data_IF_911456536404
#
_entry.id   IF_911456536404
#
_cell.length_a   1.000
_cell.length_b   1.000
_cell.length_c   1.000
_cell.angle_alpha   90.00
_cell.angle_beta   90.00
_cell.angle_gamma   90.00
#
_symmetry.space_group_name_H-M   'P 1'
#
loop_
_entity.id
_entity.type
_entity.pdbx_description
1 polymer ?
#
# COMPACT_ATOMS: atom_id res chain seq x y z
N UNK A 1 -8.58 -14.44 -1.70
CA UNK A 1 -7.74 -13.48 -0.60
C UNK A 1 -9.27 -13.64 0.24
N UNK A 2 -7.93 -13.91 1.86
CA UNK A 2 -9.10 -14.08 2.91
C UNK A 2 -9.83 -12.42 3.33
N UNK A 3 -8.90 -11.22 3.04
CA UNK A 3 -9.26 -9.99 4.34
C UNK A 3 -10.39 -9.84 2.53
N UNK A 4 -10.55 -9.86 1.76
CA UNK A 4 -11.28 -9.23 0.84
C UNK A 4 -12.82 -9.73 0.81
N UNK A 5 -12.32 -11.35 1.09
CA UNK A 5 -13.94 -12.47 1.19
C UNK A 5 -14.28 -11.94 2.85
N UNK A 6 -13.59 -11.89 3.84
CA UNK A 6 -14.14 -11.19 5.03
C UNK A 6 -14.58 -9.63 4.95
N UNK A 7 -14.72 -8.96 4.05
CA UNK A 7 -15.83 -7.87 3.88
C UNK A 7 -15.91 -8.00 2.63
N UNK A 8 -16.71 -8.93 2.45
CA UNK A 8 -17.29 -9.34 0.85
C UNK A 8 -16.96 -8.19 -0.24
N UNK A 9 -15.92 -7.72 -0.34
CA UNK A 9 -15.46 -7.43 -1.39
C UNK A 9 -14.98 -7.80 -3.00
N UNK A 10 -15.33 -7.50 -3.92
CA UNK A 10 -14.98 -8.22 -5.12
C UNK A 10 -13.64 -7.00 -5.46
N UNK A 11 -12.82 -8.18 -5.99
CA UNK A 11 -11.26 -7.22 -6.14
C UNK A 11 -11.21 -6.64 -7.36
N UNK A 12 -12.52 -6.75 -8.37
CA UNK A 12 -12.70 -5.95 -9.77
C UNK A 12 -13.36 -3.96 -9.57
N UNK A 13 -13.85 -4.15 -7.87
CA UNK A 13 -14.11 -3.21 -7.44
C UNK A 13 -13.23 -2.37 -6.57
N UNK A 14 -12.16 -3.08 -6.26
CA UNK A 14 -10.87 -2.28 -5.06
C UNK A 14 -10.41 -1.59 -6.36
N UNK A 15 -10.31 -0.40 -5.50
CA UNK A 15 -9.22 0.48 -6.05
C UNK A 15 -7.83 0.53 -5.03
N UNK A 16 -6.80 -0.13 -5.63
CA UNK A 16 -5.50 -0.89 -5.24
C UNK A 16 -4.62 0.21 -5.60
N UNK A 17 -4.15 1.01 -4.44
CA UNK A 17 -2.83 2.21 -4.78
C UNK A 17 -1.99 1.61 -4.41
N UNK A 18 -1.11 2.03 -5.43
CA UNK A 18 0.70 1.95 -5.39
C UNK A 18 1.43 2.78 -5.73
N UNK A 19 2.37 2.89 -5.80
CA UNK A 19 3.50 3.94 -6.64
C UNK A 19 4.22 2.79 -7.91
N UNK A 20 4.83 4.08 -8.08
CA UNK A 20 5.04 3.10 -9.82
C UNK A 20 6.51 2.34 -10.05
N UNK A 21 7.41 2.06 -8.54
CA UNK A 21 8.38 1.04 -8.68
C UNK A 21 8.24 0.35 -9.44
N UNK A 22 9.44 0.15 -10.15
CA UNK A 22 10.03 -0.94 -10.96
C UNK A 22 9.73 -2.71 -10.29
N UNK A 23 9.33 -2.59 -9.48
CA UNK A 23 9.01 -4.06 -8.31
C UNK A 23 8.18 -3.72 -9.14
N UNK A 24 6.93 -2.91 -8.11
CA UNK A 24 4.91 -2.84 -8.43
C UNK A 24 4.97 -2.89 -9.87
N UNK A 25 5.84 -2.47 -10.81
CA UNK A 25 5.21 -3.07 -12.28
C UNK A 25 5.45 -3.78 -13.05
N UNK A 26 6.77 -4.34 -12.50
CA UNK A 26 6.88 -5.72 -13.16
C UNK A 26 5.91 -6.61 -13.41
N UNK A 27 6.57 -7.47 -14.89
CA UNK A 27 5.79 -8.58 -15.36
C UNK A 27 5.03 -9.35 -14.12
N UNK A 28 5.83 -9.88 -13.17
CA UNK A 28 5.51 -10.60 -12.32
C UNK A 28 4.46 -10.44 -11.35
N UNK A 29 4.63 -8.91 -11.03
CA UNK A 29 3.75 -8.21 -10.05
C UNK A 29 2.53 -7.80 -10.96
N UNK A 30 2.38 -7.18 -12.12
CA UNK A 30 1.08 -7.08 -12.71
C UNK A 30 0.24 -8.80 -12.96
N UNK A 31 0.91 -9.77 -13.58
CA UNK A 31 0.16 -10.88 -13.90
C UNK A 31 -0.65 -11.64 -12.58
N UNK A 32 0.16 -11.05 -11.49
CA UNK A 32 -0.76 -11.45 -10.08
C UNK A 32 -1.91 -10.66 -9.82
N UNK A 33 -1.81 -9.41 -10.31
CA UNK A 33 -3.42 -8.60 -9.78
C UNK A 33 -4.12 -8.98 -11.32
N UNK A 34 -3.67 -9.10 -12.20
CA UNK A 34 -4.61 -9.63 -13.60
C UNK A 34 -5.00 -11.43 -12.74
N UNK A 35 -4.81 -12.63 -12.41
CA UNK A 35 -4.77 -13.30 -12.06
C UNK A 35 -5.99 -13.09 -10.91
N UNK A 36 -5.69 -12.10 -10.25
CA UNK A 36 -6.58 -12.25 -8.98
C UNK A 36 -7.84 -10.98 -9.24
N UNK A 37 -8.21 -10.92 -10.51
CA UNK A 37 -9.02 -10.07 -10.79
C UNK A 37 -9.12 -8.55 -10.63
N UNK A 38 -8.19 -8.01 -10.35
CA UNK A 38 -7.87 -6.34 -9.94
C UNK A 38 -8.31 -6.12 -11.11
N UNK A 39 -8.95 -4.50 -11.03
CA UNK A 39 -8.74 -3.74 -12.28
C UNK A 39 -7.22 -2.82 -12.46
N UNK A 40 -6.61 -3.44 -13.26
CA UNK A 40 -5.12 -2.83 -13.73
C UNK A 40 -4.81 -1.03 -13.60
N UNK A 41 -6.20 -0.58 -14.40
CA UNK A 41 -6.10 0.82 -14.57
C UNK A 41 -7.01 1.38 -12.95
N UNK A 42 -6.69 0.95 -12.03
CA UNK A 42 -7.53 1.52 -10.68
C UNK A 42 -5.68 1.23 -10.08
N UNK A 43 -5.05 0.43 -10.42
CA UNK A 43 -3.72 0.23 -9.87
C UNK A 43 -2.72 1.25 -11.05
N UNK A 44 -2.49 1.37 -11.77
CA UNK A 44 -1.27 1.87 -12.66
C UNK A 44 -1.49 3.05 -13.06
N UNK A 45 -2.22 3.95 -12.84
CA UNK A 45 -3.01 5.56 -13.10
C UNK A 45 -2.40 6.03 -11.97
N UNK A 46 -1.14 5.93 -11.08
CA UNK A 46 -0.40 6.83 -10.85
C UNK A 46 1.08 7.86 -11.37
N UNK A 47 0.81 9.11 -11.17
CA UNK A 47 1.65 9.20 -11.80
C UNK A 47 3.52 9.65 -10.78
N UNK A 48 4.28 9.34 -11.68
CA UNK A 48 5.81 9.32 -10.68
C UNK A 48 5.92 10.63 -9.98
N UNK A 49 6.67 10.56 -9.07
CA UNK A 49 7.26 11.50 -8.59
C UNK A 49 6.02 11.79 -7.27
N UNK A 50 5.06 11.76 -6.88
CA UNK A 50 3.58 12.13 -6.64
C UNK A 50 3.71 11.32 -4.98
N UNK A 51 4.63 11.39 -4.35
CA UNK A 51 4.85 11.07 -3.06
C UNK A 51 3.60 11.59 -1.88
N UNK A 52 3.53 12.98 -2.15
CA UNK A 52 2.74 14.26 -1.77
C UNK A 52 1.30 13.51 -1.54
N UNK A 53 1.05 12.85 -2.98
CA UNK A 53 -0.66 12.24 -3.20
C UNK A 53 -1.11 10.66 -2.54
N UNK A 54 0.36 9.99 -1.87
CA UNK A 54 0.57 8.91 -1.57
C UNK A 54 -0.23 8.99 0.00
N UNK A 55 -1.30 8.47 0.70
CA UNK A 55 -1.75 8.25 1.61
C UNK A 55 -1.00 7.29 2.45
N UNK A 56 0.11 6.51 1.69
CA UNK A 56 0.70 5.76 2.81
C UNK A 56 2.01 7.01 3.33
N UNK A 57 1.95 7.64 2.38
CA UNK A 57 3.17 8.90 3.19
C UNK A 57 2.25 9.75 4.25
N UNK A 58 1.66 9.84 4.32
CA UNK A 58 0.45 10.79 5.60
C UNK A 58 0.49 9.83 6.33
N UNK A 59 0.15 8.42 6.54
CA UNK A 59 0.05 7.77 7.54
C UNK A 59 1.74 7.32 8.42
N UNK A 60 2.27 7.56 7.62
CA UNK A 60 3.84 7.25 7.62
C UNK A 60 4.39 8.24 8.79
N UNK A 61 3.88 9.47 8.39
CA UNK A 61 3.91 10.95 9.25
C UNK A 61 3.36 10.85 10.35
N UNK A 62 2.08 10.43 10.45
CA UNK A 62 1.53 10.44 11.18
C UNK A 62 2.11 8.77 12.78
N UNK A 63 1.98 8.24 11.98
CA UNK A 63 2.67 6.84 12.75
C UNK A 63 4.17 7.94 14.08
N UNK A 64 4.98 8.84 12.76
CA UNK A 64 6.65 8.84 13.21
C UNK A 64 6.28 9.77 14.30
N UNK A 65 5.01 10.80 14.10
CA UNK A 65 4.17 11.76 14.75
C UNK A 65 4.35 10.88 16.09
N UNK A 66 3.23 10.22 16.21
CA UNK A 66 2.69 9.36 17.45
C UNK A 66 4.34 8.45 18.23
N UNK A 67 4.97 8.11 17.67
CA UNK A 67 6.34 6.96 18.35
C UNK A 67 6.98 8.19 18.72
N UNK A 68 6.87 9.78 18.45
CA UNK A 68 8.00 10.26 18.76
C UNK A 68 7.39 10.99 20.32
N UNK A 69 6.33 11.24 20.56
CA UNK A 69 5.59 11.16 21.72
C UNK A 69 6.36 9.92 22.91
N UNK A 70 6.73 9.08 22.60
CA UNK A 70 7.06 8.06 23.02
C UNK A 70 8.57 8.49 24.20
N UNK A 71 7.99 8.19 25.35
CA UNK A 71 9.41 9.16 27.06
C UNK A 71 10.87 8.31 26.04
N UNK A 72 10.28 6.89 26.13
CA UNK A 72 11.67 5.93 25.53
C UNK A 72 11.22 5.31 24.39
N UNK A 73 12.92 5.66 23.57
CA UNK A 73 12.84 4.86 22.02
C UNK A 73 13.00 3.71 22.49
N UNK A 74 12.04 2.78 20.83
CA UNK A 74 12.62 0.90 20.69
C UNK A 74 13.79 0.74 20.74
N UNK A 75 14.35 -0.34 21.84
CA UNK A 75 15.72 -0.86 21.67
C UNK A 75 15.85 -1.86 20.65
N UNK A 76 14.84 -2.70 20.19
CA UNK A 76 14.84 -3.68 19.65
C UNK A 76 13.41 -3.82 18.48
N UNK A 77 13.71 -4.72 17.47
CA UNK A 77 12.45 -4.77 16.30
C UNK A 77 11.33 -5.56 17.31
N UNK A 78 11.52 -6.22 17.97
CA UNK A 78 9.98 -6.67 18.85
C UNK A 78 9.57 -5.49 20.04
N UNK A 79 10.28 -4.39 20.28
CA UNK A 79 9.23 -3.17 20.74
C UNK A 79 8.76 -1.94 19.89
N UNK A 80 8.98 -2.09 18.42
CA UNK A 80 8.25 -1.40 17.14
C UNK A 80 6.95 -1.50 17.07
#
# INVERSE_FOLDING_TARGET
MDTLNYYNYDPKNIYFQQDNDPKHTSKVAKAWFEENNFDSKSIYSWSAQSLDLNPAEHVWHHLKLRLSAYETRAKDVHEL
#
